data_IF_253336147086
#
_entry.id   IF_253336147086
#
_cell.length_a   1.000
_cell.length_b   1.000
_cell.length_c   1.000
_cell.angle_alpha   90.00
_cell.angle_beta   90.00
_cell.angle_gamma   90.00
#
_symmetry.space_group_name_H-M   'P 1'
#
loop_
_entity.id
_entity.type
_entity.pdbx_description
1 polymer ?
#
# COMPACT_ATOMS: atom_id res chain seq x y z
N UNK A 1 -11.61 -0.81 22.14
CA UNK A 1 -10.70 0.55 22.20
C UNK A 1 -10.34 0.77 20.96
N UNK A 2 -9.90 1.99 20.12
CA UNK A 2 -9.56 2.43 19.51
C UNK A 2 -8.04 3.07 19.79
N UNK A 3 -7.08 2.59 18.71
CA UNK A 3 -5.62 3.33 19.39
C UNK A 3 -5.63 4.29 18.51
N UNK A 4 -4.41 5.02 19.24
CA UNK A 4 -4.33 6.71 18.33
C UNK A 4 -3.00 6.35 17.22
N UNK A 5 -2.67 4.66 17.15
CA UNK A 5 -1.34 4.90 16.23
C UNK A 5 -2.34 4.90 14.56
N UNK A 6 -1.90 5.71 13.91
CA UNK A 6 -2.16 6.03 12.55
C UNK A 6 -1.41 6.98 11.88
N UNK A 7 -1.35 6.40 10.28
CA UNK A 7 0.11 6.97 10.08
C UNK A 7 -0.53 7.36 8.85
N UNK A 8 -0.54 8.59 7.60
CA UNK A 8 -0.75 9.07 7.06
C UNK A 8 0.00 9.25 5.90
N UNK A 9 0.12 8.71 4.66
CA UNK A 9 1.23 9.46 3.54
C UNK A 9 0.63 9.31 2.22
N UNK A 10 0.96 10.41 1.79
CA UNK A 10 0.66 10.21 0.25
C UNK A 10 0.78 9.67 -0.72
N UNK A 11 0.12 8.85 -1.65
CA UNK A 11 0.20 8.05 -2.18
C UNK A 11 -0.45 8.11 -3.66
N UNK A 12 0.92 7.60 -4.26
CA UNK A 12 0.39 7.88 -5.86
C UNK A 12 -0.03 6.62 -6.92
N UNK A 13 -0.71 6.18 -7.19
CA UNK A 13 -0.76 4.82 -8.21
C UNK A 13 -2.42 4.79 -8.30
N UNK A 14 -2.90 3.39 -8.48
CA UNK A 14 -4.24 3.35 -8.71
C UNK A 14 -4.73 1.73 -7.62
N UNK A 15 -6.06 1.74 -7.26
CA UNK A 15 -6.71 1.06 -6.56
C UNK A 15 -7.69 0.24 -6.82
N UNK A 16 -7.76 -0.56 -6.61
CA UNK A 16 -9.34 -1.42 -7.46
C UNK A 16 -10.16 -2.25 -6.35
N UNK A 17 -11.08 -1.29 -6.69
CA UNK A 17 -12.52 -1.88 -5.76
C UNK A 17 -13.48 -2.62 -6.78
N UNK A 18 -13.82 -3.58 -6.35
CA UNK A 18 -14.83 -4.23 -7.25
C UNK A 18 -14.23 -4.46 -8.25
N UNK A 19 -14.64 -4.13 -9.75
CA UNK A 19 -14.30 -4.03 -10.85
C UNK A 19 -13.74 -2.87 -11.38
N UNK A 20 -13.31 -1.43 -10.67
CA UNK A 20 -13.60 -0.19 -11.16
C UNK A 20 -12.08 -0.10 -10.11
N UNK A 21 -10.90 0.89 -10.94
CA UNK A 21 -9.74 1.45 -10.57
C UNK A 21 -10.00 2.56 -10.31
N UNK A 22 -9.78 3.28 -9.39
CA UNK A 22 -9.56 4.44 -8.73
C UNK A 22 -8.28 4.75 -8.70
N UNK A 23 -7.84 6.27 -9.15
CA UNK A 23 -6.40 6.71 -8.55
C UNK A 23 -5.98 7.14 -7.28
N UNK A 24 -5.44 6.98 -6.70
CA UNK A 24 -4.84 6.93 -5.38
C UNK A 24 -4.43 9.13 -4.64
N UNK A 25 -5.06 8.90 -3.62
CA UNK A 25 -4.10 10.46 -3.00
C UNK A 25 -3.69 10.19 -1.97
N UNK A 26 -3.83 8.87 -1.03
CA UNK A 26 -3.30 9.16 0.29
C UNK A 26 -3.59 7.01 0.63
N UNK A 27 -2.75 6.72 1.83
CA UNK A 27 -2.71 5.67 2.08
C UNK A 27 -2.46 6.14 3.53
N UNK A 28 -3.12 5.79 4.24
CA UNK A 28 -3.38 5.56 5.84
C UNK A 28 -3.09 3.92 6.72
N UNK A 29 -2.12 3.93 7.36
CA UNK A 29 -1.86 2.57 8.05
C UNK A 29 -2.64 2.77 9.73
N UNK A 30 -3.18 2.01 10.39
CA UNK A 30 -3.68 1.99 11.93
C UNK A 30 -3.41 1.07 12.06
N UNK A 31 -3.59 0.64 13.60
CA UNK A 31 -3.37 -0.10 14.78
C UNK A 31 -4.94 -0.21 14.96
N UNK A 32 -6.01 -1.07 15.06
CA UNK A 32 -7.03 -1.02 15.77
C UNK A 32 -7.74 -2.23 15.53
N UNK A 33 -8.96 -2.18 16.18
CA UNK A 33 -9.56 -3.30 16.39
C UNK A 33 -10.05 -4.19 15.01
N UNK A 34 -9.93 -5.48 15.11
CA UNK A 34 -10.55 -5.98 13.52
C UNK A 34 -12.42 -5.55 13.62
N UNK A 35 -12.27 -5.40 12.07
CA UNK A 35 -14.04 -5.28 12.11
C UNK A 35 -14.59 -6.25 10.77
N UNK A 36 -13.63 -7.02 10.56
CA UNK A 36 -14.19 -7.96 9.58
C UNK A 36 -13.49 -9.09 9.65
N UNK A 37 -12.45 -9.10 9.71
CA UNK A 37 -11.49 -10.27 10.00
C UNK A 37 -12.19 -11.13 11.75
N UNK A 38 -12.32 -11.74 11.77
CA UNK A 38 -12.18 -12.48 12.67
C UNK A 38 -11.14 -12.63 13.91
N UNK A 39 -10.23 -11.68 14.02
CA UNK A 39 -8.86 -11.36 14.67
C UNK A 39 -9.14 -9.91 15.50
N UNK A 40 -8.07 -10.26 16.88
CA UNK A 40 -8.33 -9.44 17.92
C UNK A 40 -7.89 -7.71 17.06
N UNK A 41 -6.95 -7.53 17.49
CA UNK A 41 -6.21 -5.76 17.39
C UNK A 41 -5.36 -6.13 15.43
N UNK A 42 -5.87 -5.44 14.55
CA UNK A 42 -5.19 -5.70 13.65
C UNK A 42 -4.59 -4.75 12.74
N UNK A 43 -3.24 -4.76 11.90
CA UNK A 43 -3.18 -3.64 11.07
C UNK A 43 -4.07 -3.27 9.88
N UNK A 44 -4.63 -2.38 9.54
CA UNK A 44 -5.54 -1.67 8.74
C UNK A 44 -5.00 -1.09 7.36
N UNK A 45 -5.04 -1.56 6.17
CA UNK A 45 -4.42 -0.67 5.89
C UNK A 45 -5.68 -0.12 4.95
N UNK A 46 -5.52 1.26 4.32
CA UNK A 46 -6.75 2.09 3.66
C UNK A 46 -6.25 2.68 2.33
N UNK A 47 -6.37 2.62 1.49
CA UNK A 47 -5.61 2.96 -0.04
C UNK A 47 -7.38 4.24 -0.36
N UNK A 48 -6.85 5.85 -0.28
CA UNK A 48 -8.04 6.09 -1.17
C UNK A 48 -7.71 7.68 -1.61
N UNK A 49 -8.74 7.89 -1.94
CA UNK A 49 -8.86 9.26 -2.73
C UNK A 49 -9.45 10.32 -2.32
N UNK A 50 -8.61 10.97 -1.41
CA UNK A 50 -9.52 11.89 -0.58
C UNK A 50 -10.86 13.07 -1.63
N UNK A 51 -10.32 13.36 -2.44
CA UNK A 51 -11.37 13.96 -3.35
C UNK A 51 -12.46 13.08 -3.68
N UNK A 52 -12.48 12.12 -3.94
CA UNK A 52 -13.42 11.13 -4.28
C UNK A 52 -14.20 10.13 -3.42
N UNK A 53 -13.86 10.50 -2.08
CA UNK A 53 -14.67 9.62 -0.91
C UNK A 53 -16.15 9.89 -0.84
N UNK A 54 -16.88 9.31 -0.38
CA UNK A 54 -16.23 8.01 0.40
C UNK A 54 -16.26 6.68 -0.45
N UNK A 55 -16.64 6.77 -1.96
CA UNK A 55 -17.13 6.08 -2.72
C UNK A 55 -15.19 5.27 -3.10
N UNK A 56 -14.51 6.28 -3.03
CA UNK A 56 -12.85 5.74 -3.84
C UNK A 56 -11.97 5.13 -2.52
N UNK A 57 -12.36 4.20 -2.14
CA UNK A 57 -11.40 3.61 -0.81
C UNK A 57 -11.62 2.04 -0.95
N UNK A 58 -10.10 1.42 -1.00
CA UNK A 58 -9.53 -0.05 -0.65
C UNK A 58 -9.04 -0.36 0.23
N UNK A 59 -9.53 -1.45 1.26
CA UNK A 59 -9.18 -1.38 2.57
C UNK A 59 -8.45 -3.28 2.81
N UNK A 60 -7.89 -3.31 3.99
CA UNK A 60 -7.13 -4.58 4.27
C UNK A 60 -6.77 -4.69 5.97
N UNK A 61 -7.41 -5.52 6.61
CA UNK A 61 -6.93 -6.42 7.71
C UNK A 61 -6.60 -7.11 7.70
N UNK A 62 -4.89 -7.07 8.36
CA UNK A 62 -3.67 -7.64 8.60
C UNK A 62 -3.19 -7.86 9.79
N UNK A 63 -2.82 -9.04 10.04
CA UNK A 63 -2.37 -9.43 11.46
C UNK A 63 -0.99 -8.47 11.57
N UNK A 64 -1.06 -8.34 12.61
CA UNK A 64 0.87 -7.40 12.76
C UNK A 64 2.23 -8.43 12.15
N UNK A 65 1.87 -9.90 12.22
CA UNK A 65 2.66 -10.85 12.18
C UNK A 65 2.37 -10.67 10.36
N UNK A 66 1.49 -10.52 9.76
CA UNK A 66 1.38 -10.60 8.05
C UNK A 66 2.02 -9.07 7.72
N UNK A 67 1.74 -8.36 8.39
CA UNK A 67 2.10 -6.64 8.22
C UNK A 67 3.44 -6.45 8.07
N UNK A 68 4.47 -7.02 8.97
CA UNK A 68 5.70 -7.65 8.84
C UNK A 68 5.92 -7.95 8.15
N UNK A 69 5.37 -9.01 7.33
CA UNK A 69 6.09 -9.97 6.05
C UNK A 69 6.04 -9.07 4.61
N UNK A 70 5.01 -8.80 4.85
CA UNK A 70 4.57 -7.45 4.06
C UNK A 70 5.78 -6.38 3.76
N UNK A 71 5.86 -5.84 4.69
CA UNK A 71 6.75 -4.75 5.00
C UNK A 71 8.24 -5.37 4.27
N UNK A 72 8.19 -6.46 4.69
CA UNK A 72 9.48 -7.12 4.63
C UNK A 72 9.69 -7.39 2.78
N UNK A 73 8.42 -7.82 2.18
CA UNK A 73 8.52 -8.14 1.02
C UNK A 73 8.26 -6.66 0.32
N UNK A 74 7.49 -5.63 0.55
CA UNK A 74 7.80 -4.37 -0.25
C UNK A 74 9.45 -3.88 0.00
N UNK A 75 10.29 -3.75 1.01
CA UNK A 75 11.39 -3.77 1.20
C UNK A 75 11.78 -4.65 -0.01
N UNK A 76 12.31 -5.67 -0.27
CA UNK A 76 12.78 -7.06 -0.88
C UNK A 76 12.93 -6.55 -2.69
N UNK A 77 11.45 -5.62 -2.82
CA UNK A 77 10.93 -5.89 -4.18
C UNK A 77 11.30 -4.48 -4.57
N UNK A 78 11.48 -3.49 -3.62
CA UNK A 78 11.51 -2.35 -3.63
C UNK A 78 13.03 -2.28 -3.87
N UNK A 79 14.08 -3.00 -3.08
CA UNK A 79 15.72 -2.67 -3.10
C UNK A 79 16.10 -3.45 -4.56
N UNK A 80 15.03 -4.08 -5.05
CA UNK A 80 15.14 -5.09 -6.49
C UNK A 80 14.93 -4.04 -7.72
N UNK A 81 14.18 -3.36 -7.76
CA UNK A 81 13.60 -2.40 -8.51
C UNK A 81 14.65 -1.42 -8.41
N UNK A 82 15.00 -0.78 -7.41
CA UNK A 82 16.46 0.19 -7.13
C UNK A 82 17.44 -0.14 -7.59
N UNK A 83 18.00 -1.42 -7.85
CA UNK A 83 18.52 -1.72 -8.16
C UNK A 83 18.85 -1.64 -10.41
N UNK A 84 17.52 -2.62 -10.57
CA UNK A 84 17.32 -2.41 -11.88
C UNK A 84 17.51 -0.85 -12.71
N UNK A 85 16.59 0.47 -12.06
CA UNK A 85 16.22 1.51 -12.58
C UNK A 85 18.14 2.04 -12.63
N UNK A 86 18.84 1.93 -11.66
CA UNK A 86 20.02 2.19 -11.80
C UNK A 86 21.06 1.32 -13.16
N UNK A 87 20.88 0.38 -13.53
CA UNK A 87 21.00 -0.54 -14.09
C UNK A 87 20.74 0.26 -15.68
N UNK A 88 19.84 0.87 -15.76
CA UNK A 88 19.21 0.83 -16.77
C UNK A 88 19.62 2.42 -17.32
N UNK A 89 20.05 3.48 -15.95
CA UNK A 89 20.46 4.66 -15.81
C UNK A 89 21.87 4.72 -16.47
N UNK A 90 22.78 3.76 -15.91
CA UNK A 90 23.64 3.32 -16.16
C UNK A 90 24.53 3.23 -17.25
N UNK A 91 23.54 2.53 -18.19
CA UNK A 91 23.56 1.87 -19.10
C UNK A 91 23.32 3.49 -20.12
N UNK A 92 22.96 4.40 -19.62
CA UNK A 92 22.56 5.32 -20.66
C UNK A 92 20.80 5.47 -20.87
N UNK A 93 20.35 4.36 -21.18
CA UNK A 93 18.56 4.10 -21.47
C UNK A 93 17.98 5.44 -20.11
N UNK A 94 16.53 5.69 -20.64
CA UNK A 94 15.55 6.19 -20.15
C UNK A 94 15.03 5.19 -19.27
N UNK A 95 14.76 5.15 -17.81
CA UNK A 95 14.18 4.72 -17.21
C UNK A 95 12.85 3.70 -17.99
N UNK A 96 12.36 2.58 -17.30
CA UNK A 96 11.44 2.55 -18.01
C UNK A 96 10.46 1.44 -16.46
N UNK A 97 9.02 1.78 -16.99
CA UNK A 97 8.41 1.67 -15.87
C UNK A 97 8.57 -0.13 -16.02
N UNK A 98 8.32 -0.80 -15.12
CA UNK A 98 8.76 -2.75 -14.83
C UNK A 98 7.62 -2.51 -14.10
N UNK A 99 6.59 -3.22 -14.83
CA UNK A 99 5.76 -3.83 -14.01
C UNK A 99 6.03 -5.12 -13.05
N UNK A 100 5.07 -5.09 -11.81
CA UNK A 100 5.58 -6.58 -11.02
C UNK A 100 4.55 -7.45 -12.02
N UNK A 101 4.76 -8.42 -11.62
CA UNK A 101 4.80 -10.12 -12.30
C UNK A 101 3.23 -10.57 -11.19
#
# INVERSE_FOLDING_TARGET
MCTSIIEVTKAEGMAKRGDEWFPLSHAVVAYDHARHANLGDVITLDFINAVLEPGARAGIELTLETAKELRAALDRAIAAADFEEAEVRGKGAAPVIVRAA
#
